data_IF_203961756789
#
_entry.id   IF_203961756789
#
_cell.length_a   1.000
_cell.length_b   1.000
_cell.length_c   1.000
_cell.angle_alpha   90.00
_cell.angle_beta   90.00
_cell.angle_gamma   90.00
#
_symmetry.space_group_name_H-M   'P 1'
#
loop_
_entity.id
_entity.type
_entity.pdbx_description
1 polymer ?
#
# COMPACT_ATOMS: atom_id res chain seq x y z
N UNK A 1 17.05 -7.75 -30.25
CA UNK A 1 17.06 -6.39 -29.34
C UNK A 1 15.58 -6.42 -28.51
N UNK A 2 16.03 -7.09 -27.57
CA UNK A 2 15.63 -7.46 -26.26
C UNK A 2 15.17 -6.18 -25.42
N UNK A 3 14.15 -5.77 -25.52
CA UNK A 3 13.57 -4.24 -24.58
C UNK A 3 13.40 -4.89 -23.11
N UNK A 4 14.52 -4.66 -22.12
CA UNK A 4 14.49 -4.83 -21.02
C UNK A 4 13.39 -3.95 -20.22
N UNK A 5 12.46 -3.48 -19.97
CA UNK A 5 11.51 -2.77 -19.04
C UNK A 5 11.87 -3.32 -17.95
N UNK A 6 12.61 -2.74 -17.16
CA UNK A 6 12.95 -2.45 -15.69
C UNK A 6 11.99 -0.98 -15.25
N UNK A 7 10.84 -2.26 -14.76
CA UNK A 7 9.95 -1.98 -13.90
C UNK A 7 10.16 -1.85 -12.64
N UNK A 8 10.42 -1.03 -11.60
CA UNK A 8 10.80 -1.52 -10.30
C UNK A 8 9.80 -2.10 -9.39
N UNK A 9 10.04 -3.51 -8.66
CA UNK A 9 9.45 -4.18 -8.60
C UNK A 9 8.47 -3.37 -6.92
N UNK A 10 7.98 -2.44 -7.14
CA UNK A 10 6.92 -1.99 -5.51
C UNK A 10 6.57 -3.26 -4.41
N UNK A 11 6.85 -4.43 -4.95
CA UNK A 11 6.71 -5.43 -4.09
C UNK A 11 7.70 -5.69 -3.30
N UNK A 12 9.21 -5.19 -3.96
CA UNK A 12 10.33 -5.22 -2.98
C UNK A 12 10.63 -4.64 -1.72
N UNK A 13 9.96 -3.56 -2.00
CA UNK A 13 9.63 -2.56 -0.95
C UNK A 13 8.93 -3.15 0.52
N UNK A 14 7.71 -4.14 0.05
CA UNK A 14 7.31 -4.67 1.09
C UNK A 14 8.01 -5.49 1.68
N UNK A 15 8.79 -6.48 0.90
CA UNK A 15 9.35 -7.77 0.83
C UNK A 15 11.32 -7.95 1.43
N UNK A 16 11.63 -6.88 1.24
CA UNK A 16 13.03 -6.63 1.71
C UNK A 16 13.28 -7.12 3.06
N UNK A 17 13.95 -8.39 2.67
CA UNK A 17 14.85 -8.85 3.35
C UNK A 17 16.12 -8.54 2.35
N UNK A 18 16.90 -8.18 2.66
CA UNK A 18 18.12 -7.54 1.47
C UNK A 18 19.01 -8.65 1.31
N UNK A 19 19.63 -8.51 0.25
CA UNK A 19 20.59 -8.92 -0.80
C UNK A 19 20.31 -8.77 -1.79
N UNK A 20 21.57 -7.94 -3.02
CA UNK A 20 22.70 -7.29 -2.39
C UNK A 20 23.06 -6.38 -3.17
N UNK A 21 23.43 -4.98 -2.74
CA UNK A 21 24.31 -4.05 -3.79
C UNK A 21 25.25 -3.59 -2.43
N UNK A 22 26.72 -4.05 -3.20
CA UNK A 22 27.38 -4.18 -2.28
C UNK A 22 28.60 -2.65 -2.79
N UNK A 23 28.25 -1.55 -2.00
CA UNK A 23 28.96 -0.42 -1.38
C UNK A 23 28.96 0.64 0.32
N UNK A 24 30.06 -0.32 0.85
CA UNK A 24 29.67 -0.03 2.22
C UNK A 24 28.96 0.99 3.07
N UNK A 25 27.86 0.27 3.50
CA UNK A 25 27.34 1.32 4.56
C UNK A 25 26.33 0.75 5.44
N UNK A 26 27.17 0.16 6.79
CA UNK A 26 26.77 -0.29 7.75
C UNK A 26 25.05 -0.55 8.16
N UNK A 27 25.14 -2.03 8.50
CA UNK A 27 23.78 -2.90 8.40
C UNK A 27 23.33 -2.32 10.15
N UNK A 28 22.67 -1.55 9.87
CA UNK A 28 21.57 -1.30 11.06
C UNK A 28 20.54 -2.26 11.97
N UNK A 29 20.75 -3.00 12.62
CA UNK A 29 19.79 -4.16 12.94
C UNK A 29 18.40 -3.15 13.07
N UNK A 30 17.75 -3.29 12.32
CA UNK A 30 16.21 -3.21 12.17
C UNK A 30 15.31 -2.95 12.93
N UNK A 31 15.71 -2.60 14.57
CA UNK A 31 15.10 -2.92 15.97
C UNK A 31 13.34 -2.67 16.25
N UNK A 32 13.23 -2.27 14.96
CA UNK A 32 11.37 -1.72 15.09
C UNK A 32 10.30 -2.33 15.13
N UNK A 33 9.13 -2.15 15.56
CA UNK A 33 7.80 -2.66 15.68
C UNK A 33 7.41 -3.24 13.33
N UNK A 34 7.12 -4.28 13.20
CA UNK A 34 6.46 -4.55 12.16
C UNK A 34 5.49 -3.96 11.97
N UNK A 35 5.44 -3.96 10.55
CA UNK A 35 4.35 -2.79 9.54
C UNK A 35 2.82 -3.31 10.51
N UNK A 36 2.52 -4.60 10.50
CA UNK A 36 1.17 -5.51 11.46
C UNK A 36 1.23 -4.85 12.65
N UNK A 37 2.50 -4.74 13.32
CA UNK A 37 1.89 -3.96 14.75
C UNK A 37 1.82 -2.17 14.78
N UNK A 38 2.41 -1.75 13.53
CA UNK A 38 2.31 -0.57 13.25
C UNK A 38 1.00 -0.08 12.55
N UNK A 39 0.27 -0.86 11.88
CA UNK A 39 -0.83 -0.84 11.76
C UNK A 39 -2.42 -0.68 12.87
N UNK A 40 -2.12 -1.57 14.08
CA UNK A 40 -3.44 -1.65 15.39
C UNK A 40 -3.66 0.20 15.87
N UNK A 41 -2.91 0.50 15.94
CA UNK A 41 -2.98 1.73 16.92
C UNK A 41 -3.41 2.90 16.50
N UNK A 42 -4.02 2.61 14.62
CA UNK A 42 -4.51 3.59 13.82
C UNK A 42 -3.44 5.12 13.38
N UNK A 43 -2.55 5.07 13.65
CA UNK A 43 -1.53 6.06 13.41
C UNK A 43 -2.49 7.03 12.52
N UNK A 44 -2.39 6.21 11.09
CA UNK A 44 -3.00 6.92 10.00
C UNK A 44 -3.64 5.78 9.32
N UNK A 45 -4.93 6.16 8.68
CA UNK A 45 -5.53 5.00 7.74
C UNK A 45 -5.82 5.40 6.51
N UNK A 46 -5.83 4.12 5.62
CA UNK A 46 -5.88 4.14 4.43
C UNK A 46 -7.39 3.54 4.22
N UNK A 47 -8.40 4.18 4.48
CA UNK A 47 -9.31 3.34 4.45
C UNK A 47 -10.71 3.31 3.17
N UNK A 48 -9.54 3.79 1.33
CA UNK A 48 -9.82 3.28 0.47
C UNK A 48 -10.95 4.59 -0.03
N UNK A 49 -11.01 5.57 0.71
CA UNK A 49 -11.71 6.68 0.07
C UNK A 49 -11.06 7.45 -0.47
N UNK A 50 -11.89 7.83 -2.00
CA UNK A 50 -11.43 8.81 -2.58
C UNK A 50 -12.38 10.25 -2.83
N UNK A 51 -11.23 10.92 -3.28
CA UNK A 51 -11.70 12.48 -3.30
C UNK A 51 -12.36 12.52 -4.75
N UNK A 52 -13.54 13.82 -4.67
CA UNK A 52 -13.98 13.79 -6.05
C UNK A 52 -13.22 14.08 -7.30
N UNK A 53 -11.92 14.34 -7.03
CA UNK A 53 -10.86 14.38 -8.39
C UNK A 53 -10.13 12.63 -8.72
N UNK A 54 -10.65 11.87 -7.95
CA UNK A 54 -10.47 10.24 -7.92
C UNK A 54 -8.87 10.23 -7.24
N UNK A 55 -8.54 11.33 -6.57
CA UNK A 55 -7.22 10.61 -5.66
C UNK A 55 -7.50 9.89 -4.38
N UNK A 56 -6.32 9.10 -3.95
CA UNK A 56 -6.37 8.36 -2.76
C UNK A 56 -6.56 9.34 -1.39
N UNK A 57 -7.33 8.76 -0.58
CA UNK A 57 -7.10 9.65 0.71
C UNK A 57 -6.34 8.65 2.03
N UNK A 58 -5.57 9.73 2.64
CA UNK A 58 -5.06 9.05 3.75
C UNK A 58 -5.43 9.81 5.06
N UNK A 59 -6.18 9.54 5.95
CA UNK A 59 -6.29 10.49 6.99
C UNK A 59 -5.31 9.61 8.22
N UNK A 60 -5.26 11.06 8.95
CA UNK A 60 -4.42 11.13 10.42
C UNK A 60 -5.44 11.50 11.47
N UNK A 61 -5.74 10.52 12.49
CA UNK A 61 -7.01 11.18 13.14
C UNK A 61 -6.25 11.77 14.32
N UNK A 62 -7.69 12.40 15.21
CA UNK A 62 -7.35 13.03 16.10
C UNK A 62 -6.06 12.50 17.25
N UNK A 63 -6.35 11.53 17.61
CA UNK A 63 -5.51 10.68 18.95
C UNK A 63 -5.01 9.49 18.40
N UNK A 64 -4.24 9.71 17.05
CA UNK A 64 -3.03 8.36 17.10
C UNK A 64 -1.31 8.21 17.68
N UNK A 65 -1.69 9.61 18.93
CA UNK A 65 0.04 9.34 19.31
C UNK A 65 1.37 9.33 18.57
N UNK A 66 1.21 9.93 17.42
CA UNK A 66 2.14 10.27 16.50
C UNK A 66 3.15 10.34 16.30
N UNK A 67 3.60 11.20 17.63
CA UNK A 67 4.97 11.50 18.30
C UNK A 67 5.32 10.76 19.16
N UNK A 68 5.19 9.65 19.25
CA UNK A 68 5.77 8.16 19.39
C UNK A 68 6.42 7.56 18.86
N UNK A 69 5.63 7.35 17.95
CA UNK A 69 6.98 6.84 16.29
C UNK A 69 8.20 7.59 16.19
N UNK A 70 9.08 5.98 15.88
CA UNK A 70 10.31 6.84 15.46
C UNK A 70 10.30 7.11 14.00
N UNK A 71 11.26 7.32 13.54
CA UNK A 71 11.62 8.27 12.28
C UNK A 71 11.37 6.52 11.23
N UNK A 72 11.80 5.59 11.61
CA UNK A 72 12.08 4.13 10.81
C UNK A 72 10.73 3.82 10.50
N UNK A 73 9.91 4.01 11.73
CA UNK A 73 8.52 2.85 12.10
C UNK A 73 7.84 4.73 10.95
N UNK A 74 7.50 5.70 11.18
CA UNK A 74 6.98 6.61 10.44
C UNK A 74 7.29 6.12 9.19
N UNK A 75 8.61 5.76 8.69
CA UNK A 75 8.41 5.82 7.15
C UNK A 75 8.16 4.51 6.89
N UNK A 76 7.90 3.34 7.37
CA UNK A 76 7.89 2.57 7.33
C UNK A 76 6.16 2.29 7.07
N UNK A 77 5.26 2.61 7.83
CA UNK A 77 4.44 2.91 8.25
C UNK A 77 3.48 3.55 6.82
N UNK A 78 4.03 5.08 6.42
CA UNK A 78 3.45 5.49 5.23
C UNK A 78 4.18 4.86 3.85
N UNK A 79 5.12 4.41 3.66
CA UNK A 79 5.85 3.45 2.66
C UNK A 79 4.90 2.33 2.60
N UNK A 80 3.92 1.36 3.53
CA UNK A 80 3.10 0.57 3.90
C UNK A 80 1.66 1.00 3.12
N UNK A 81 1.17 2.00 3.40
CA UNK A 81 0.01 2.97 3.48
C UNK A 81 -0.45 3.28 2.12
N UNK A 82 1.16 3.73 1.34
CA UNK A 82 0.90 4.55 0.36
C UNK A 82 1.45 3.54 -0.81
N UNK A 83 1.38 2.43 -0.66
CA UNK A 83 1.74 1.18 -1.06
C UNK A 83 0.07 0.19 -1.75
N UNK A 84 -0.52 0.82 -1.10
CA UNK A 84 -2.09 0.29 -0.80
C UNK A 84 -2.75 0.93 -2.12
N UNK A 85 -2.43 1.38 -2.55
CA UNK A 85 -3.61 2.08 -3.53
C UNK A 85 -2.88 1.90 -5.15
N UNK A 86 -3.45 1.75 -5.59
CA UNK A 86 -2.49 1.14 -7.56
C UNK A 86 -1.62 1.84 -7.79
N UNK A 87 -0.62 1.96 -8.79
CA UNK A 87 0.30 2.68 -8.84
C UNK A 87 -0.56 4.00 -9.83
N UNK A 88 -1.05 3.92 -10.48
CA UNK A 88 -2.23 4.77 -11.17
C UNK A 88 -2.11 5.82 -10.35
N UNK A 89 -3.26 5.17 -9.03
CA UNK A 89 -3.71 6.56 -8.28
C UNK A 89 -2.52 7.12 -7.10
N UNK A 90 -1.83 6.25 -7.18
CA UNK A 90 -0.79 6.92 -6.40
C UNK A 90 0.21 7.80 -6.97
N UNK A 91 0.68 7.80 -8.13
CA UNK A 91 0.68 8.81 -9.45
C UNK A 91 0.01 10.27 -9.55
N UNK A 92 -1.31 9.60 -9.24
CA UNK A 92 -2.29 11.12 -9.20
C UNK A 92 -1.40 12.32 -7.88
N UNK A 93 -1.53 11.13 -6.98
CA UNK A 93 -0.65 11.82 -6.17
C UNK A 93 -1.95 11.57 -5.09
N UNK A 94 -1.81 11.94 -3.36
CA UNK A 94 -2.57 11.94 -2.53
C UNK A 94 -3.23 13.08 -1.70
N UNK A 95 -4.90 12.82 -1.27
CA UNK A 95 -5.42 13.92 -0.39
C UNK A 95 -5.26 13.06 1.05
N UNK A 96 -4.44 14.14 1.61
CA UNK A 96 -4.41 14.21 3.09
C UNK A 96 -5.43 14.71 3.56
N UNK A 97 -5.93 14.05 5.39
CA UNK A 97 -7.13 14.54 6.03
C UNK A 97 -6.37 14.49 7.16
N UNK A 98 -6.02 15.79 7.98
CA UNK A 98 -5.41 15.51 9.47
C UNK A 98 -6.29 16.31 10.41
N UNK A 99 -6.86 15.42 11.06
CA UNK A 99 -7.99 15.34 12.33
C UNK A 99 -7.31 15.81 13.13
N UNK A 100 -7.58 17.26 13.82
CA UNK A 100 -7.02 17.66 15.24
C UNK A 100 -7.56 18.79 15.91
N UNK A 101 -9.32 17.99 15.74
CA UNK A 101 -10.17 18.86 15.92
C UNK A 101 -10.29 18.79 17.99
N UNK A 102 -9.53 17.95 18.81
CA UNK A 102 -9.40 17.93 20.02
C UNK A 102 -7.87 17.95 20.83
N UNK A 103 -7.04 18.17 19.99
CA UNK A 103 -5.80 18.83 19.78
C UNK A 103 -5.13 20.23 20.21
N UNK A 104 -3.78 20.52 19.64
CA UNK A 104 -3.37 21.76 20.27
C UNK A 104 -2.81 22.26 18.82
N UNK A 105 -2.33 23.22 18.44
CA UNK A 105 -2.30 23.65 17.09
C UNK A 105 0.15 23.22 16.47
N UNK A 106 0.47 23.15 17.74
CA UNK A 106 1.49 22.47 17.81
C UNK A 106 1.57 21.22 17.21
N UNK A 107 0.39 20.28 17.58
CA UNK A 107 0.81 19.15 16.93
C UNK A 107 0.22 18.92 15.20
N UNK A 108 -0.54 19.93 14.58
CA UNK A 108 -0.69 19.95 13.55
C UNK A 108 0.73 20.22 12.88
N UNK A 109 0.94 21.51 13.67
CA UNK A 109 2.56 21.37 12.60
C UNK A 109 3.30 20.52 13.09
N UNK A 110 3.65 19.65 14.00
CA UNK A 110 4.51 18.84 13.80
C UNK A 110 3.83 17.62 13.07
N UNK A 111 2.76 17.10 12.61
CA UNK A 111 2.58 16.49 11.67
C UNK A 111 2.49 16.84 10.44
N UNK A 112 2.32 17.81 9.75
CA UNK A 112 2.84 18.35 9.11
C UNK A 112 4.40 18.20 8.44
N UNK A 113 5.32 18.71 9.17
CA UNK A 113 6.57 18.94 9.44
C UNK A 113 7.01 17.18 8.88
N UNK A 114 6.40 16.40 9.89
CA UNK A 114 7.17 15.11 9.51
C UNK A 114 6.12 14.10 8.03
N UNK A 115 5.10 14.82 7.58
CA UNK A 115 4.80 14.38 6.56
C UNK A 115 5.34 15.33 5.45
N UNK A 116 5.88 16.08 5.64
CA UNK A 116 6.41 16.99 4.54
C UNK A 116 8.19 15.91 4.47
N UNK A 117 8.36 15.29 5.32
CA UNK A 117 10.17 15.06 5.35
C UNK A 117 10.02 13.45 5.06
N UNK A 118 8.86 12.63 5.89
CA UNK A 118 8.78 11.43 5.20
C UNK A 118 7.99 10.81 4.65
N UNK A 119 6.64 11.53 4.07
CA UNK A 119 5.89 10.91 2.77
C UNK A 119 6.40 10.32 1.41
N UNK A 120 6.34 9.28 1.33
CA UNK A 120 7.32 8.68 0.14
C UNK A 120 6.44 8.99 -1.36
N UNK A 121 5.26 9.72 -1.27
CA UNK A 121 5.09 10.08 -2.81
C UNK A 121 4.05 11.29 -3.03
N UNK A 122 3.59 11.87 -3.94
CA UNK A 122 3.18 13.38 -4.14
C UNK A 122 2.17 13.50 -3.69
N UNK A 123 2.21 14.48 -2.63
CA UNK A 123 0.73 15.05 -1.79
C UNK A 123 0.04 15.98 -2.85
N UNK A 124 -1.39 16.32 -2.97
CA UNK A 124 -1.79 17.23 -3.87
C UNK A 124 -2.05 18.22 -2.64
N UNK A 125 -3.19 18.12 -1.89
CA UNK A 125 -3.47 18.74 -0.69
C UNK A 125 -3.93 18.41 0.41
N UNK A 126 -3.23 18.75 1.37
CA UNK A 126 -3.81 18.91 3.25
C UNK A 126 -4.99 19.36 3.45
N UNK A 127 -5.51 18.68 4.00
CA UNK A 127 -6.84 19.36 4.68
C UNK A 127 -6.76 19.13 6.20
N UNK A 128 -6.85 20.56 6.78
CA UNK A 128 -6.38 20.16 8.84
C UNK A 128 -7.75 20.44 9.00
N UNK A 129 -8.54 19.17 9.88
CA UNK A 129 -9.63 19.75 10.50
C UNK A 129 -8.91 20.67 12.13
N UNK A 130 -9.06 21.83 12.08
CA UNK A 130 -8.06 22.20 13.03
C UNK A 130 -8.80 22.58 14.51
N UNK A 131 -8.01 22.44 15.85
CA UNK A 131 -8.45 22.66 16.90
C UNK A 131 -9.47 23.39 16.98
N UNK A 132 -10.42 23.06 18.09
CA UNK A 132 -11.41 24.32 18.35
C UNK A 132 -11.25 25.60 19.10
N UNK A 133 -10.58 25.53 19.90
CA UNK A 133 -9.59 26.49 20.20
C UNK A 133 -8.86 27.64 19.87
N UNK A 134 -8.52 27.68 18.81
CA UNK A 134 -7.68 28.53 17.56
C UNK A 134 -8.57 29.48 16.83
N UNK A 135 -7.85 31.21 17.05
CA UNK A 135 -9.08 31.55 16.44
C UNK A 135 -8.51 32.33 15.21
N UNK A 136 -9.87 32.64 14.51
CA UNK A 136 -9.90 32.49 13.20
C UNK A 136 -9.28 33.55 12.33
N UNK A 137 -8.92 35.19 13.29
CA UNK A 137 -8.19 35.83 13.00
C UNK A 137 -6.64 35.67 12.88
N UNK A 138 -6.11 34.32 13.75
CA UNK A 138 -4.56 34.11 13.79
C UNK A 138 -4.67 32.99 12.67
N UNK A 139 -6.04 32.97 11.77
CA UNK A 139 -5.44 31.93 10.86
C UNK A 139 -5.46 31.85 9.59
N UNK A 140 -5.62 33.88 9.07
CA UNK A 140 -5.49 34.23 7.72
C UNK A 140 -4.53 34.66 7.06
N UNK A 141 -3.50 35.39 8.35
CA UNK A 141 -2.10 36.06 8.22
C UNK A 141 -1.07 35.21 8.20
N UNK A 142 -1.12 33.93 9.35
CA UNK A 142 -0.18 33.36 9.58
C UNK A 142 -0.22 32.08 8.33
N UNK A 143 -1.33 31.26 7.94
CA UNK A 143 -1.51 30.53 7.33
C UNK A 143 -0.93 30.14 5.84
N UNK A 144 -1.20 31.56 5.30
CA UNK A 144 -1.12 31.68 3.88
C UNK A 144 -0.37 31.98 3.31
N UNK A 145 0.90 32.23 3.98
CA UNK A 145 2.51 32.93 3.89
C UNK A 145 3.17 31.78 4.28
N UNK A 146 2.99 31.28 5.54
CA UNK A 146 3.54 30.33 5.91
C UNK A 146 3.65 28.83 5.17
N UNK A 147 2.50 28.60 5.67
CA UNK A 147 2.24 27.41 4.22
C UNK A 147 2.88 27.04 3.15
N UNK A 148 2.53 28.41 2.31
CA UNK A 148 3.05 27.89 0.87
C UNK A 148 4.43 28.04 0.96
N UNK A 149 5.31 28.41 1.61
CA UNK A 149 7.03 28.83 1.65
C UNK A 149 7.48 27.58 2.16
N UNK A 150 7.05 26.95 3.30
CA UNK A 150 7.23 25.82 4.19
C UNK A 150 7.26 24.66 3.75
N UNK A 151 5.97 24.03 2.81
CA UNK A 151 5.88 23.12 2.43
C UNK A 151 5.44 23.06 0.98
N UNK A 152 6.21 21.86 0.31
CA UNK A 152 5.54 21.32 -1.50
C UNK A 152 4.26 21.38 -1.68
N UNK A 153 3.77 20.78 -0.50
CA UNK A 153 1.93 20.86 -1.13
C UNK A 153 0.91 22.34 -0.32
N UNK A 154 -0.22 21.53 -1.02
CA UNK A 154 -0.96 22.61 -0.40
C UNK A 154 -1.83 22.49 0.50
N UNK A 155 -1.95 23.41 1.59
CA UNK A 155 -2.63 23.17 2.69
C UNK A 155 -4.00 24.06 2.69
N UNK A 156 -4.91 23.37 3.47
CA UNK A 156 -6.27 23.76 3.64
C UNK A 156 -6.60 23.71 4.87
N UNK A 157 -7.10 24.42 5.76
CA UNK A 157 -7.52 25.09 7.03
C UNK A 157 -8.89 25.22 7.14
N UNK A 158 -9.49 23.61 7.48
CA UNK A 158 -10.59 23.71 7.88
C UNK A 158 -11.71 23.94 9.15
N UNK A 159 -12.95 24.79 8.99
CA UNK A 159 -13.17 25.37 10.32
C UNK A 159 -13.97 24.31 10.79
N UNK A 160 -15.01 23.46 9.73
CA UNK A 160 -15.73 22.68 10.27
C UNK A 160 -15.45 21.25 9.34
N UNK A 161 -15.94 20.60 9.55
CA UNK A 161 -16.07 18.75 8.56
C UNK A 161 -16.78 19.08 7.08
N UNK A 162 -17.60 20.03 7.37
CA UNK A 162 -18.58 20.00 6.16
C UNK A 162 -17.86 20.99 4.96
N UNK A 163 -16.74 21.69 5.41
CA UNK A 163 -15.91 22.55 4.22
C UNK A 163 -15.63 21.28 3.28
N UNK A 164 -15.25 19.80 4.08
CA UNK A 164 -14.44 18.68 3.49
C UNK A 164 -15.52 18.53 2.13
N UNK A 165 -16.36 18.27 1.86
CA UNK A 165 -17.82 17.60 1.61
C UNK A 165 -17.81 18.49 -0.06
N UNK A 166 -16.91 20.05 -0.40
CA UNK A 166 -16.73 20.10 -1.83
C UNK A 166 -15.29 19.66 -2.38
N UNK A 167 -14.61 18.78 -1.69
CA UNK A 167 -13.26 17.81 -1.87
C UNK A 167 -13.79 16.45 -2.43
N UNK A 168 -14.73 16.03 -1.13
CA UNK A 168 -14.96 14.67 -0.87
C UNK A 168 -16.72 14.21 -0.93
N UNK A 169 -17.19 13.45 -1.67
CA UNK A 169 -18.19 12.71 -1.25
C UNK A 169 -18.36 11.89 0.02
N UNK A 170 -19.64 12.26 0.55
CA UNK A 170 -19.85 12.19 2.17
C UNK A 170 -19.72 10.20 2.38
N UNK A 171 -19.75 9.75 1.23
CA UNK A 171 -19.74 8.12 0.96
C UNK A 171 -18.68 7.85 0.50
N UNK A 172 -17.42 8.49 0.68
CA UNK A 172 -16.49 8.48 1.12
C UNK A 172 -14.95 8.42 2.48
N UNK A 173 -16.02 9.39 3.00
CA UNK A 173 -15.59 9.72 4.49
C UNK A 173 -16.02 8.81 5.11
N UNK A 174 -15.43 8.56 6.49
CA UNK A 174 -15.54 7.80 7.66
C UNK A 174 -16.66 8.58 8.53
N UNK A 175 -17.59 7.81 9.51
CA UNK A 175 -18.66 8.87 10.40
C UNK A 175 -17.96 9.56 11.45
N UNK A 176 -16.53 9.57 12.17
CA UNK A 176 -15.90 10.66 12.07
C UNK A 176 -15.34 11.51 11.62
N UNK A 177 -15.65 11.63 10.35
CA UNK A 177 -15.33 12.76 9.32
C UNK A 177 -16.63 13.46 9.17
N UNK A 178 -17.98 12.75 9.36
CA UNK A 178 -19.30 13.36 8.98
C UNK A 178 -20.10 12.56 7.92
N UNK A 179 -18.92 11.85 6.96
CA UNK A 179 -19.52 10.79 6.62
C UNK A 179 -20.34 9.80 6.93
N UNK A 180 -20.51 8.31 5.33
CA UNK A 180 -20.88 7.40 5.45
C UNK A 180 -20.66 5.86 5.04
N UNK A 181 -18.52 6.47 5.01
CA UNK A 181 -18.30 5.30 4.64
C UNK A 181 -17.85 4.14 5.75
N UNK A 182 -18.77 2.88 5.83
CA UNK A 182 -18.39 2.23 6.83
C UNK A 182 -16.98 1.67 7.05
N UNK A 183 -16.21 1.76 7.71
CA UNK A 183 -14.90 1.05 8.14
C UNK A 183 -14.14 0.15 9.58
N UNK A 184 -14.00 -0.38 9.22
CA UNK A 184 -13.73 -1.81 10.10
C UNK A 184 -12.18 -1.77 9.79
N UNK A 185 -10.96 -1.32 10.99
CA UNK A 185 -10.00 -1.26 10.94
C UNK A 185 -9.43 -2.55 11.19
N UNK A 186 -9.86 -3.88 11.85
CA UNK A 186 -9.53 -4.99 12.14
C UNK A 186 -9.75 -5.78 11.02
N UNK A 187 -10.77 -5.61 10.35
CA UNK A 187 -11.62 -6.34 8.67
C UNK A 187 -10.36 -5.89 7.81
N UNK A 188 -10.24 -4.85 8.14
CA UNK A 188 -9.07 -4.21 6.52
C UNK A 188 -7.69 -4.62 7.09
N UNK A 189 -7.04 -4.76 8.11
CA UNK A 189 -6.06 -5.68 8.42
C UNK A 189 -6.48 -7.00 7.97
N UNK A 190 -7.38 -8.04 8.30
CA UNK A 190 -7.73 -9.18 8.30
C UNK A 190 -7.59 -9.22 6.71
N UNK A 191 -8.18 -8.66 5.86
CA UNK A 191 -7.72 -8.38 4.44
C UNK A 191 -6.63 -8.42 3.71
N UNK A 192 -6.02 -7.44 4.24
CA UNK A 192 -4.39 -6.95 3.84
C UNK A 192 -3.47 -8.09 4.05
N UNK A 193 -3.65 -9.41 5.33
CA UNK A 193 -3.08 -10.35 5.82
C UNK A 193 -3.18 -11.20 4.53
N UNK A 194 -4.61 -11.47 3.82
CA UNK A 194 -4.94 -12.06 3.29
C UNK A 194 -4.63 -12.33 2.16
N UNK A 195 -4.78 -11.32 1.47
CA UNK A 195 -3.90 -10.63 -0.25
C UNK A 195 -2.11 -10.89 0.17
N UNK A 196 -1.69 -10.42 1.26
CA UNK A 196 -0.08 -10.91 1.67
C UNK A 196 -0.19 -12.11 1.27
N UNK A 197 -0.56 -12.99 2.08
CA UNK A 197 -0.24 -14.41 1.79
C UNK A 197 -0.45 -14.87 0.50
N UNK A 198 -1.71 -14.65 0.29
CA UNK A 198 -1.94 -15.06 -1.34
C UNK A 198 -0.84 -14.59 -2.26
N UNK A 199 -0.37 -13.68 -2.34
CA UNK A 199 0.94 -13.10 -3.04
C UNK A 199 2.08 -13.70 -2.75
N UNK A 200 1.99 -13.92 -1.60
CA UNK A 200 3.57 -14.89 -1.30
C UNK A 200 3.11 -16.37 -1.77
N UNK A 201 2.45 -17.02 -1.96
CA UNK A 201 1.46 -18.12 -2.26
C UNK A 201 2.08 -18.22 -4.25
N UNK A 202 1.39 -17.26 -4.77
CA UNK A 202 2.21 -16.65 -6.19
C UNK A 202 3.26 -16.27 -6.34
N UNK A 203 4.41 -15.89 -5.80
CA UNK A 203 5.62 -15.84 -5.88
C UNK A 203 6.20 -16.90 -5.72
N UNK A 204 5.76 -17.98 -5.01
CA UNK A 204 6.48 -19.35 -4.53
C UNK A 204 6.51 -20.23 -5.71
N UNK A 205 4.80 -20.21 -6.49
CA UNK A 205 4.76 -20.48 -7.80
C UNK A 205 5.46 -20.49 -8.51
N UNK A 206 5.57 -18.70 -8.75
CA UNK A 206 6.76 -18.48 -10.06
C UNK A 206 7.84 -18.91 -10.42
N UNK A 207 8.71 -18.93 -8.78
CA UNK A 207 9.72 -19.59 -8.77
C UNK A 207 10.17 -20.41 -9.27
N UNK A 208 9.01 -21.53 -8.73
CA UNK A 208 9.19 -23.37 -9.10
C UNK A 208 9.11 -23.57 -10.76
N UNK A 209 8.21 -22.24 -10.94
CA UNK A 209 7.70 -22.12 -12.63
C UNK A 209 9.32 -22.18 -13.48
N UNK A 210 9.72 -20.91 -12.90
CA UNK A 210 11.58 -20.59 -13.25
C UNK A 210 12.07 -21.79 -13.28
N UNK A 211 11.97 -22.53 -11.94
CA UNK A 211 13.42 -23.62 -11.78
C UNK A 211 12.55 -24.90 -12.48
N UNK A 212 11.71 -24.99 -12.95
CA UNK A 212 11.42 -26.35 -13.63
C UNK A 212 11.42 -25.39 -15.67
N UNK A 213 11.35 -24.41 -15.81
CA UNK A 213 11.67 -24.08 -17.22
C UNK A 213 12.96 -23.87 -17.44
N UNK A 214 14.04 -23.49 -16.38
CA UNK A 214 15.74 -24.16 -16.45
C UNK A 214 15.99 -25.37 -16.73
N UNK A 215 15.42 -26.04 -15.81
CA UNK A 215 15.23 -27.44 -15.58
C UNK A 215 15.29 -28.13 -17.33
N UNK A 216 14.50 -27.62 -17.68
CA UNK A 216 13.81 -27.95 -19.32
C UNK A 216 15.10 -27.75 -20.16
N UNK A 217 15.45 -26.52 -20.09
CA UNK A 217 16.31 -25.76 -20.94
C UNK A 217 17.76 -26.52 -20.97
N UNK A 218 18.06 -26.32 -19.44
CA UNK A 218 19.37 -27.50 -19.27
C UNK A 218 19.20 -28.72 -19.37
N UNK A 219 18.35 -29.62 -20.05
CA UNK A 219 18.38 -30.69 -19.88
C UNK A 219 18.81 -31.35 -21.58
N UNK A 220 20.43 -31.94 -21.54
CA UNK A 220 20.88 -32.63 -22.13
C UNK A 220 20.33 -33.72 -22.19
N UNK A 221 19.77 -34.11 -23.54
CA UNK A 221 19.07 -35.72 -23.78
C UNK A 221 20.12 -36.63 -24.40
N UNK A 222 20.47 -37.27 -23.25
CA UNK A 222 21.55 -38.04 -23.72
C UNK A 222 21.15 -39.39 -24.75
N UNK A 223 22.05 -39.93 -26.00
CA UNK A 223 22.05 -40.96 -26.41
C UNK A 223 21.06 -42.43 -26.20
N UNK A 224 20.88 -42.43 -25.32
CA UNK A 224 20.08 -43.66 -24.48
C UNK A 224 18.70 -43.30 -24.56
N UNK A 225 17.63 -44.37 -25.06
CA UNK A 225 15.97 -44.07 -25.34
C UNK A 225 16.11 -44.39 -24.13
N UNK A 226 16.73 -44.99 -23.10
CA UNK A 226 15.77 -45.71 -21.61
C UNK A 226 16.29 -44.39 -20.84
N UNK A 227 17.31 -43.68 -20.82
CA UNK A 227 17.58 -42.53 -19.69
C UNK A 227 16.45 -41.10 -20.55
N UNK A 228 16.40 -41.07 -21.57
CA UNK A 228 16.00 -40.08 -22.53
C UNK A 228 14.23 -40.22 -21.74
N UNK A 229 14.03 -41.73 -21.80
CA UNK A 229 12.29 -41.95 -21.73
C UNK A 229 12.44 -41.73 -19.94
N UNK A 230 13.28 -42.21 -18.58
CA UNK A 230 13.31 -41.41 -17.58
C UNK A 230 13.00 -40.33 -17.32
N UNK A 231 14.09 -39.42 -18.23
CA UNK A 231 14.00 -38.08 -17.88
C UNK A 231 12.58 -37.18 -18.18
N UNK A 232 12.09 -37.99 -19.54
CA UNK A 232 10.48 -37.30 -19.61
C UNK A 232 9.33 -37.81 -18.84
N UNK A 233 8.85 -38.36 -18.26
CA UNK A 233 8.69 -39.35 -17.29
C UNK A 233 8.24 -38.35 -15.67
N UNK A 234 9.68 -37.76 -15.70
CA UNK A 234 10.52 -36.74 -14.44
C UNK A 234 9.92 -35.74 -14.60
N UNK A 235 9.98 -35.33 -15.87
CA UNK A 235 9.54 -34.07 -16.39
C UNK A 235 7.92 -33.67 -16.55
N UNK A 236 7.48 -34.84 -16.92
CA UNK A 236 5.99 -34.94 -16.78
C UNK A 236 5.10 -34.82 -15.62
N UNK A 237 5.77 -35.62 -14.49
CA UNK A 237 5.48 -35.65 -13.32
C UNK A 237 5.45 -34.30 -12.39
N UNK A 238 6.55 -33.45 -12.36
CA UNK A 238 6.87 -32.30 -12.41
C UNK A 238 5.93 -30.97 -12.79
N UNK A 239 5.75 -31.37 -14.12
CA UNK A 239 4.73 -30.54 -14.61
C UNK A 239 3.51 -30.49 -14.33
N UNK A 240 2.50 -31.96 -14.27
CA UNK A 240 1.60 -31.98 -13.63
C UNK A 240 1.51 -31.84 -11.90
N UNK A 241 2.55 -31.37 -11.15
CA UNK A 241 2.59 -31.38 -9.61
C UNK A 241 2.56 -29.54 -9.80
N UNK A 242 3.22 -29.32 -10.63
CA UNK A 242 3.50 -27.41 -10.88
C UNK A 242 1.46 -27.28 -11.63
N UNK A 243 1.26 -27.91 -11.83
CA UNK A 243 -0.42 -27.54 -13.01
C UNK A 243 -1.10 -27.71 -11.64
N UNK A 244 -1.00 -28.83 -10.81
CA UNK A 244 -1.85 -28.94 -9.28
C UNK A 244 -1.88 -27.98 -8.73
N UNK A 245 -1.16 -27.40 -8.11
CA UNK A 245 -0.55 -26.17 -7.43
C UNK A 245 -0.77 -25.11 -7.66
N UNK A 246 -0.83 -24.32 -9.24
CA UNK A 246 -1.61 -23.31 -9.70
C UNK A 246 -3.35 -23.51 -9.49
N UNK A 247 -3.54 -24.84 -9.72
CA UNK A 247 -4.96 -24.63 -10.13
C UNK A 247 -5.66 -24.29 -8.69
N UNK A 248 -5.23 -25.03 -7.55
CA UNK A 248 -4.99 -24.97 -6.37
C UNK A 248 -4.95 -23.19 -5.56
N UNK A 249 -3.94 -22.63 -6.24
CA UNK A 249 -3.95 -21.11 -6.14
C UNK A 249 -4.51 -20.47 -6.79
N UNK A 250 -5.04 -20.64 -8.04
CA UNK A 250 -6.12 -19.79 -9.18
C UNK A 250 -7.92 -20.13 -7.61
N UNK A 251 -7.98 -21.27 -7.23
CA UNK A 251 -9.36 -21.27 -6.69
C UNK A 251 -9.01 -20.83 -5.44
N UNK A 252 -7.86 -20.58 -4.64
CA UNK A 252 -7.83 -19.62 -3.78
C UNK A 252 -7.74 -18.21 -3.87
N UNK A 253 -7.31 -17.43 -4.83
CA UNK A 253 -7.60 -16.02 -5.74
C UNK A 253 -9.07 -16.01 -5.99
N UNK A 254 -9.55 -17.17 -6.48
CA UNK A 254 -11.23 -16.66 -6.59
C UNK A 254 -12.06 -16.58 -5.64
N UNK A 255 -11.99 -17.18 -4.11
CA UNK A 255 -12.07 -17.21 -2.42
C UNK A 255 -12.04 -16.23 -2.25
N UNK A 256 -10.77 -15.38 -2.50
CA UNK A 256 -10.37 -14.79 -1.91
C UNK A 256 -11.07 -13.31 -2.71
N UNK A 257 -10.84 -13.11 -4.25
CA UNK A 257 -11.82 -12.11 -4.97
C UNK A 257 -13.30 -11.82 -4.64
N UNK A 258 -14.01 -12.97 -4.20
CA UNK A 258 -15.23 -13.05 -3.93
C UNK A 258 -15.13 -12.47 -2.65
N UNK A 259 -14.48 -12.63 -1.45
CA UNK A 259 -14.18 -11.93 0.15
C UNK A 259 -14.22 -10.40 -0.42
N UNK A 260 -13.18 -9.99 -1.70
CA UNK A 260 -13.01 -8.74 -1.42
C UNK A 260 -14.07 -8.16 -2.14
N UNK A 261 -14.88 -9.04 -3.05
CA UNK A 261 -16.20 -8.13 -3.81
C UNK A 261 -17.46 -7.86 -3.24
N UNK A 262 -17.51 -8.07 -2.12
CA UNK A 262 -18.65 -7.45 -1.53
C UNK A 262 -18.62 -6.02 -1.20
N UNK A 263 -19.91 -5.37 -1.68
CA UNK A 263 -20.44 -4.35 -1.73
C UNK A 263 -20.07 -3.51 -0.71
N UNK A 264 -20.03 -3.67 0.51
CA UNK A 264 -19.67 -2.32 1.75
C UNK A 264 -18.07 -2.69 2.00
N UNK A 265 -16.81 -2.89 1.25
CA UNK A 265 -15.51 -3.40 0.95
C UNK A 265 -15.10 -2.27 -0.09
N UNK A 266 -14.96 -1.19 0.13
CA UNK A 266 -14.10 0.02 -0.26
C UNK A 266 -13.51 -0.24 -1.85
N UNK A 267 -14.02 1.15 -2.46
CA UNK A 267 -13.25 0.91 -3.86
C UNK A 267 -12.35 0.86 -4.50
N UNK A 268 -11.34 0.27 -3.39
CA UNK A 268 -9.98 -0.57 -3.37
C UNK A 268 -10.50 -1.92 -4.84
N UNK A 269 -11.67 -2.32 -5.44
CA UNK A 269 -11.80 -3.02 -5.82
C UNK A 269 -11.07 -3.12 -7.13
N UNK A 270 -11.05 -2.44 -7.47
CA UNK A 270 -10.17 -1.62 -8.85
C UNK A 270 -8.41 -1.71 -8.60
N UNK A 271 -7.89 -1.62 -7.44
CA UNK A 271 -6.54 -1.76 -6.71
C UNK A 271 -6.12 -3.14 -6.52
N UNK A 272 -7.32 -3.43 -6.02
CA UNK A 272 -6.91 -5.24 -5.57
C UNK A 272 -6.70 -6.21 -7.02
N UNK A 273 -8.23 -5.57 -7.51
CA UNK A 273 -8.34 -6.52 -9.13
C UNK A 273 -7.38 -6.31 -9.91
N UNK A 274 -6.36 -5.01 -9.92
CA UNK A 274 -5.80 -4.40 -10.92
C UNK A 274 -3.90 -5.26 -10.28
N UNK A 275 -3.91 -5.81 -8.98
CA UNK A 275 -2.58 -6.01 -8.88
C UNK A 275 -2.94 -7.51 -8.65
N UNK A 276 -3.95 -7.86 -8.47
CA UNK A 276 -4.23 -9.66 -8.90
C UNK A 276 -3.86 -9.80 -10.18
N UNK A 277 -4.72 -8.98 -11.34
CA UNK A 277 -4.59 -9.23 -12.58
C UNK A 277 -3.41 -9.07 -13.14
N UNK A 278 -2.80 -7.86 -12.59
CA UNK A 278 -1.37 -8.25 -12.99
C UNK A 278 -0.07 -9.43 -12.52
N UNK A 279 -0.21 -10.01 -10.88
CA UNK A 279 0.27 -10.99 -10.58
C UNK A 279 -0.26 -12.27 -11.45
N UNK A 280 -1.62 -12.73 -12.52
CA UNK A 280 -2.02 -13.44 -13.05
C UNK A 280 -1.20 -13.24 -14.59
N UNK A 281 -1.38 -11.85 -15.56
CA UNK A 281 -0.33 -11.45 -16.31
C UNK A 281 0.60 -11.77 -16.34
N UNK A 282 1.86 -11.03 -15.58
CA UNK A 282 3.37 -11.44 -15.55
C UNK A 282 3.37 -13.06 -15.13
N UNK A 283 2.56 -14.03 -14.69
CA UNK A 283 3.20 -15.04 -13.99
C UNK A 283 2.07 -16.34 -14.89
N UNK A 284 1.41 -15.75 -16.02
CA UNK A 284 0.78 -17.08 -16.78
C UNK A 284 0.36 -16.73 -18.02
N UNK A 285 1.01 -15.78 -18.47
CA UNK A 285 1.34 -14.94 -20.24
C UNK A 285 2.74 -15.00 -20.65
#
# INVERSE_FOLDING_TARGET
MKIRFEVPNKLEIIFGRGKAECDGCSSENDEGRSVGELLLPQYALATGGLARDHRPLITFPDNNNFHVLTASEYRRLLLYLTSVPSLLEAEMGFHIIIDRRKDRWNSVKATLLRISEFFPGVIHTVFVLRPASFLQKALSEVSSKLFKEEFRFRVLVCSCVEELYEHFDRSQLTPDLGGELQYSHSEWIQQRIALEKFSTLMKEISTKLDEFMQEIVDCDMGNDPAQTKELLDCQESSYKALKGELVSATSQGEELLTQVRKPNLTYNIISHVAAVERLLVNYLI
#
